data_IF_117499189946
#
_entry.id   IF_117499189946
#
_cell.length_a   1.000
_cell.length_b   1.000
_cell.length_c   1.000
_cell.angle_alpha   90.00
_cell.angle_beta   90.00
_cell.angle_gamma   90.00
#
_symmetry.space_group_name_H-M   'P 1'
#
loop_
_entity.id
_entity.type
_entity.pdbx_description
1 polymer ?
#
# COMPACT_ATOMS: atom_id res chain seq x y z
N UNK A 1 11.57 -7.37 14.51
CA UNK A 1 12.29 -7.05 13.70
C UNK A 1 12.08 -5.12 13.46
N UNK A 2 12.91 -4.56 13.58
CA UNK A 2 12.45 -2.90 13.21
C UNK A 2 12.88 -2.88 11.82
N UNK A 3 11.75 -2.00 11.07
CA UNK A 3 12.17 -1.57 9.90
C UNK A 3 13.35 -0.22 9.68
N UNK A 4 14.27 -0.16 9.27
CA UNK A 4 14.85 1.38 9.08
C UNK A 4 14.91 2.15 8.03
N UNK A 5 14.63 3.18 8.39
CA UNK A 5 14.35 4.70 7.14
C UNK A 5 15.81 5.29 6.85
N UNK A 6 16.12 4.83 6.24
CA UNK A 6 17.67 5.93 5.62
C UNK A 6 17.35 6.71 4.44
N UNK A 7 17.88 8.14 5.01
CA UNK A 7 17.95 8.80 4.14
C UNK A 7 19.12 9.87 3.84
N UNK A 8 19.38 10.25 2.53
CA UNK A 8 21.03 10.29 1.52
C UNK A 8 20.82 12.34 2.24
N UNK A 9 21.61 12.73 2.54
CA UNK A 9 21.78 13.77 2.27
C UNK A 9 22.69 14.39 1.22
N UNK A 10 21.82 15.09 0.43
CA UNK A 10 22.31 15.83 -0.81
C UNK A 10 22.48 16.93 -1.05
N UNK A 11 23.20 17.58 0.16
CA UNK A 11 23.77 19.48 0.23
C UNK A 11 24.83 19.53 0.55
N UNK A 12 25.59 18.89 -0.55
CA UNK A 12 27.10 19.40 -0.70
C UNK A 12 27.22 19.55 -1.97
N UNK A 13 28.10 20.61 -2.05
CA UNK A 13 28.43 21.62 -3.75
C UNK A 13 30.42 20.94 -3.99
N UNK A 14 30.47 19.89 -3.30
CA UNK A 14 31.63 18.83 -3.29
C UNK A 14 31.45 16.92 -3.26
N UNK A 15 32.08 16.23 -4.51
CA UNK A 15 31.39 15.16 -4.63
C UNK A 15 32.09 14.57 -2.90
N UNK A 16 31.81 14.76 -1.83
CA UNK A 16 31.71 14.09 -0.50
C UNK A 16 30.71 12.78 -0.58
N UNK A 17 31.68 11.38 -0.69
CA UNK A 17 30.92 10.25 -0.67
C UNK A 17 29.49 10.65 0.62
N UNK A 18 27.93 10.43 -0.26
CA UNK A 18 26.59 11.06 0.62
C UNK A 18 27.07 9.44 1.65
N UNK A 19 27.26 9.34 2.83
CA UNK A 19 27.61 8.36 4.09
C UNK A 19 25.98 8.11 4.08
N UNK A 20 24.85 7.29 3.75
CA UNK A 20 23.68 6.94 4.40
C UNK A 20 23.58 6.54 5.79
N UNK A 21 23.15 7.48 6.25
CA UNK A 21 22.63 7.50 7.98
C UNK A 21 21.42 6.97 8.54
N UNK A 22 21.81 6.21 9.25
CA UNK A 22 19.95 5.75 9.54
C UNK A 22 19.42 6.69 10.59
N UNK A 23 18.50 7.18 9.87
CA UNK A 23 17.90 8.58 10.73
C UNK A 23 16.65 8.00 12.02
N UNK A 24 16.21 6.54 11.85
CA UNK A 24 15.29 5.76 12.60
C UNK A 24 15.36 4.62 12.24
N UNK A 25 15.09 3.76 13.57
CA UNK A 25 14.45 2.58 13.56
C UNK A 25 12.94 2.58 14.20
N UNK A 26 12.26 1.80 12.92
CA UNK A 26 10.87 2.09 13.23
C UNK A 26 10.30 0.10 14.04
N UNK A 27 10.14 0.40 15.12
CA UNK A 27 10.07 -0.97 16.08
C UNK A 27 8.40 -1.09 16.60
N UNK A 28 7.67 -2.46 15.88
CA UNK A 28 6.56 -2.63 15.80
C UNK A 28 6.23 -4.05 15.21
N UNK A 29 6.67 -4.66 13.86
CA UNK A 29 6.75 -5.67 13.37
C UNK A 29 7.25 -6.70 14.88
N UNK A 30 6.80 -7.62 14.61
CA UNK A 30 7.68 -8.93 15.70
C UNK A 30 8.24 -10.25 14.97
N UNK A 31 8.08 -9.87 13.56
CA UNK A 31 8.59 -10.78 12.58
C UNK A 31 9.68 -10.02 10.81
N UNK A 32 9.71 -10.71 10.25
CA UNK A 32 11.09 -10.01 9.27
C UNK A 32 9.80 -9.39 8.18
N UNK A 33 10.28 -7.77 8.04
CA UNK A 33 9.31 -6.84 7.27
C UNK A 33 10.19 -7.41 5.72
N UNK A 34 9.36 -7.33 4.53
CA UNK A 34 9.49 -7.72 3.40
C UNK A 34 9.73 -6.65 2.31
N UNK A 35 8.71 -5.70 2.75
CA UNK A 35 8.47 -4.04 1.83
C UNK A 35 8.54 -3.22 2.74
N UNK A 36 8.61 -1.89 2.14
CA UNK A 36 8.32 -0.51 2.79
C UNK A 36 7.53 0.37 1.24
N UNK A 37 7.36 1.40 1.56
CA UNK A 37 6.56 2.36 0.77
C UNK A 37 5.99 3.74 1.42
N UNK A 38 6.97 4.60 0.72
CA UNK A 38 6.46 6.06 0.84
C UNK A 38 5.23 6.31 0.26
N UNK A 39 4.33 6.96 1.04
CA UNK A 39 3.38 7.47 0.21
C UNK A 39 3.77 9.20 -0.91
N UNK A 40 2.92 9.33 -1.48
CA UNK A 40 3.64 10.35 -2.27
C UNK A 40 3.97 11.77 -2.03
N UNK A 41 3.66 12.00 -1.01
CA UNK A 41 3.69 13.55 -0.14
C UNK A 41 4.95 13.41 1.03
N UNK A 42 5.28 12.23 0.91
CA UNK A 42 6.69 11.70 1.87
C UNK A 42 6.47 11.70 3.23
N UNK A 43 4.82 11.98 3.76
CA UNK A 43 4.81 12.13 5.08
C UNK A 43 4.06 10.96 5.86
N UNK A 44 3.88 9.72 5.09
CA UNK A 44 3.85 8.45 5.51
C UNK A 44 4.92 7.08 4.74
N UNK A 45 4.99 6.45 5.92
CA UNK A 45 5.56 5.03 5.45
C UNK A 45 4.46 4.07 5.91
N UNK A 46 5.02 2.92 4.67
CA UNK A 46 3.53 1.86 4.74
C UNK A 46 4.76 0.57 4.85
N UNK A 47 4.87 0.02 5.66
CA UNK A 47 5.56 -1.22 5.93
C UNK A 47 4.84 -2.54 6.08
N UNK A 48 5.46 -3.82 6.00
CA UNK A 48 4.42 -5.33 5.41
C UNK A 48 5.82 -5.82 5.89
N UNK A 49 5.20 -7.60 6.31
CA UNK A 49 5.90 -8.32 7.17
C UNK A 49 5.51 -9.88 6.90
N UNK A 50 6.46 -10.48 7.69
CA UNK A 50 5.38 -12.39 7.63
C UNK A 50 4.47 -12.06 9.39
N UNK A 51 4.66 -10.90 9.59
CA UNK A 51 3.27 -11.07 10.76
C UNK A 51 2.36 -10.89 10.18
N UNK A 52 2.13 -11.06 9.17
CA UNK A 52 0.83 -10.77 8.37
C UNK A 52 0.29 -9.44 8.43
N UNK A 53 1.25 -8.62 9.29
CA UNK A 53 0.32 -7.28 9.00
C UNK A 53 1.18 -6.12 8.01
N UNK A 54 0.43 -5.24 8.04
CA UNK A 54 0.93 -3.40 7.09
C UNK A 54 0.58 -2.84 8.41
N UNK A 55 1.96 -2.13 8.69
CA UNK A 55 2.47 -0.73 9.88
C UNK A 55 1.60 0.47 9.04
N UNK A 56 1.73 1.40 9.61
CA UNK A 56 1.69 2.48 9.25
C UNK A 56 2.35 3.48 9.88
N UNK A 57 3.80 4.72 9.32
CA UNK A 57 4.38 5.10 10.40
C UNK A 57 3.86 6.94 9.79
N UNK A 58 3.83 7.33 10.62
CA UNK A 58 3.29 9.43 10.34
C UNK A 58 4.76 9.59 10.55
N UNK A 59 5.26 10.75 9.35
CA UNK A 59 6.29 11.44 10.08
C UNK A 59 6.16 12.67 10.76
N UNK A 60 6.51 12.84 11.84
CA UNK A 60 5.98 13.94 12.73
C UNK A 60 7.83 14.78 12.81
N UNK A 61 8.28 15.85 12.49
CA UNK A 61 9.59 16.09 12.43
C UNK A 61 10.49 15.26 11.99
N UNK A 62 11.38 15.13 12.54
CA UNK A 62 12.52 14.23 11.94
C UNK A 62 12.11 12.58 12.65
N UNK A 63 11.02 12.56 13.73
CA UNK A 63 10.78 11.32 13.89
C UNK A 63 9.82 10.44 13.26
N UNK A 64 9.06 9.82 13.35
CA UNK A 64 8.53 8.71 13.46
C UNK A 64 7.48 7.79 13.97
N UNK A 65 6.05 8.36 14.06
CA UNK A 65 4.81 7.76 15.16
C UNK A 65 4.25 6.73 14.42
N UNK A 66 4.32 5.45 15.14
CA UNK A 66 3.20 4.47 14.58
C UNK A 66 1.59 5.35 14.78
N UNK A 67 1.16 5.07 13.25
CA UNK A 67 0.09 5.69 12.78
C UNK A 67 -1.37 4.31 12.60
N UNK A 68 -1.05 3.39 12.66
CA UNK A 68 -2.32 2.23 12.09
C UNK A 68 -1.52 0.74 11.88
N UNK A 69 -1.95 -0.11 12.23
CA UNK A 69 -1.23 -1.29 12.02
C UNK A 69 -3.60 -2.37 11.43
N UNK A 70 -2.73 -2.81 10.09
CA UNK A 70 -3.85 -3.28 9.37
C UNK A 70 -3.44 -5.28 9.84
N UNK A 71 -4.14 -5.65 10.52
CA UNK A 71 -3.67 -7.10 10.50
C UNK A 71 -4.95 -8.11 10.45
N UNK A 72 -5.56 -7.39 9.53
CA UNK A 72 -6.84 -8.13 9.43
C UNK A 72 -7.26 -8.81 8.14
N UNK A 73 -6.56 -8.75 6.98
CA UNK A 73 -7.12 -8.57 5.72
C UNK A 73 -6.28 -10.14 5.08
N UNK A 74 -5.23 -10.42 5.45
CA UNK A 74 -4.41 -11.57 5.13
C UNK A 74 -3.72 -12.57 6.17
N UNK A 75 -4.24 -13.95 5.62
CA UNK A 75 -3.45 -14.94 6.36
C UNK A 75 -2.30 -15.43 6.68
N UNK A 76 -1.23 -14.74 5.86
CA UNK A 76 -0.10 -15.25 5.40
C UNK A 76 0.92 -13.99 4.82
N UNK A 77 2.38 -14.40 5.22
CA UNK A 77 3.11 -12.98 5.27
C UNK A 77 2.58 -12.59 3.81
N UNK A 78 2.55 -10.67 4.37
CA UNK A 78 2.41 -9.88 3.20
C UNK A 78 3.89 -9.21 2.48
N UNK A 79 3.90 -9.63 1.69
CA UNK A 79 5.20 -9.40 0.43
C UNK A 79 5.29 -8.19 0.38
N UNK A 80 4.10 -7.67 -0.28
CA UNK A 80 4.02 -5.99 -1.06
C UNK A 80 3.52 -5.17 -0.52
N UNK A 81 3.63 -4.12 -0.11
CA UNK A 81 2.93 -2.76 0.04
C UNK A 81 3.15 -1.40 -0.95
N UNK A 82 2.02 -0.85 -1.58
CA UNK A 82 1.77 0.08 -2.36
C UNK A 82 0.89 1.17 -2.01
N UNK A 83 1.26 2.49 -2.18
CA UNK A 83 0.24 3.73 -1.68
C UNK A 83 -0.05 3.96 -3.31
N UNK A 84 -1.62 3.87 -3.53
CA UNK A 84 -2.20 4.98 -4.46
C UNK A 84 -1.70 6.51 -4.64
N UNK A 85 -1.46 7.00 -5.72
CA UNK A 85 -0.91 8.26 -6.04
C UNK A 85 -1.85 9.42 -5.26
N UNK A 86 -3.15 8.83 -5.18
CA UNK A 86 -3.72 10.12 -4.05
C UNK A 86 -4.25 9.93 -2.55
N UNK A 87 -2.78 9.09 -2.19
CA UNK A 87 -2.36 9.13 -0.75
C UNK A 87 -3.38 8.23 0.07
N UNK A 88 -4.74 8.12 -0.16
CA UNK A 88 -5.97 7.67 0.45
C UNK A 88 -6.45 6.13 0.27
N UNK A 89 -5.84 5.34 -0.57
CA UNK A 89 -5.83 3.82 -1.03
C UNK A 89 -4.08 3.95 -0.81
N UNK A 90 -4.05 2.71 0.10
CA UNK A 90 -3.16 1.35 0.07
C UNK A 90 -3.41 -0.19 -0.50
N UNK A 91 -2.41 -0.69 -0.93
CA UNK A 91 -3.06 -2.00 -1.24
C UNK A 91 -1.63 -3.06 -0.61
N UNK A 92 -1.82 -4.29 -0.60
CA UNK A 92 -0.91 -5.14 -0.29
C UNK A 92 -1.33 -6.33 -0.85
N UNK A 93 0.11 -7.16 -0.67
CA UNK A 93 0.04 -8.97 -1.79
C UNK A 93 0.36 -9.76 -0.61
N UNK A 94 -0.22 -10.99 -0.29
CA UNK A 94 0.27 -11.68 0.11
C UNK A 94 0.51 -12.67 -0.15
N UNK A 95 0.81 -14.29 0.40
CA UNK A 95 1.09 -15.45 -0.23
C UNK A 95 0.15 -16.10 0.31
N UNK A 96 -1.31 -15.34 0.74
CA UNK A 96 -2.29 -16.05 0.66
C UNK A 96 -3.03 -15.93 -0.84
N UNK A 97 -2.29 -15.66 -2.13
CA UNK A 97 -2.94 -15.51 -3.05
C UNK A 97 -3.69 -14.02 -3.45
N UNK A 98 -4.19 -13.49 -2.30
CA UNK A 98 -5.16 -12.63 -2.38
C UNK A 98 -4.20 -10.60 -2.06
N UNK A 99 -5.06 -9.90 -2.94
CA UNK A 99 -4.60 -8.56 -2.67
C UNK A 99 -5.72 -8.07 -2.12
N UNK A 100 -5.45 -7.29 -0.85
CA UNK A 100 -6.00 -6.47 -0.38
C UNK A 100 -6.25 -4.71 -0.67
N UNK A 101 -7.09 -3.91 -0.71
CA UNK A 101 -7.07 -2.55 -1.03
C UNK A 101 -7.64 -2.15 0.13
N UNK A 102 -6.93 -1.08 1.14
CA UNK A 102 -7.57 -0.43 1.97
C UNK A 102 -7.57 1.16 1.37
N UNK A 103 -9.12 1.84 1.78
CA UNK A 103 -9.70 3.13 2.11
C UNK A 103 -9.04 3.83 3.08
N UNK A 104 -8.41 4.96 3.86
CA UNK A 104 -8.46 6.26 4.38
C UNK A 104 -9.80 6.83 4.45
N UNK A 105 -10.67 7.10 5.71
CA UNK A 105 -11.80 7.42 5.71
C UNK A 105 -11.01 8.56 5.70
N UNK A 106 -12.39 9.78 5.56
CA UNK A 106 -12.13 11.40 5.95
C UNK A 106 -12.27 11.69 7.30
N UNK A 107 -13.03 11.01 7.62
CA UNK A 107 -13.85 11.69 9.10
C UNK A 107 -13.28 11.43 10.17
N UNK A 108 -12.75 9.95 10.31
CA UNK A 108 -12.08 9.95 11.40
C UNK A 108 -10.46 9.20 11.60
N UNK A 109 -10.36 9.25 10.14
CA UNK A 109 -9.02 8.79 9.63
C UNK A 109 -8.01 7.33 10.02
N UNK A 110 -9.38 6.71 10.08
CA UNK A 110 -9.68 4.86 10.14
C UNK A 110 -9.67 4.59 8.68
N UNK A 111 -8.64 3.25 8.64
CA UNK A 111 -8.78 2.48 7.53
C UNK A 111 -9.61 1.40 7.69
N UNK A 112 -9.94 1.33 6.34
CA UNK A 112 -11.22 0.22 6.07
C UNK A 112 -11.12 -0.41 4.79
N UNK A 113 -11.03 -2.10 4.88
CA UNK A 113 -10.97 -2.89 3.64
C UNK A 113 -12.19 -2.29 2.94
N UNK A 114 -11.53 -1.71 1.29
CA UNK A 114 -12.54 -1.37 0.13
C UNK A 114 -12.44 -2.69 -0.56
N UNK A 115 -11.66 -3.46 -0.85
CA UNK A 115 -12.00 -4.71 -1.34
C UNK A 115 -10.72 -5.44 -1.16
N UNK A 116 -11.10 -6.54 -1.05
CA UNK A 116 -10.23 -8.12 -1.45
C UNK A 116 -10.51 -8.78 -2.98
N UNK A 117 -9.16 -8.69 -3.35
CA UNK A 117 -8.88 -9.08 -5.06
C UNK A 117 -8.29 -10.58 -4.95
N UNK A 118 -9.39 -11.27 -5.14
CA UNK A 118 -8.94 -13.03 -5.29
C UNK A 118 -9.00 -13.44 -6.77
N UNK A 119 -7.91 -14.59 -7.34
CA UNK A 119 -7.98 -14.75 -8.56
C UNK A 119 -6.72 -15.39 -9.17
N UNK A 120 -5.86 -15.30 -8.17
CA UNK A 120 -4.41 -16.03 -8.19
C UNK A 120 -4.70 -17.27 -7.73
N UNK A 121 -3.74 -18.41 -8.08
CA UNK A 121 -3.77 -19.84 -7.47
C UNK A 121 -2.91 -20.00 -6.56
N UNK A 122 -1.58 -19.05 -6.45
CA UNK A 122 -0.18 -19.55 -5.85
C UNK A 122 0.00 -17.76 -4.98
N UNK A 123 1.06 -17.67 -4.90
CA UNK A 123 1.70 -16.26 -3.74
C UNK A 123 1.39 -15.18 -4.79
N UNK A 124 1.19 -14.32 -4.37
CA UNK A 124 1.21 -12.77 -4.57
C UNK A 124 2.34 -12.10 -4.04
N UNK A 125 3.95 -11.82 -5.44
CA UNK A 125 4.98 -11.36 -4.88
C UNK A 125 5.31 -10.56 -5.35
N UNK A 126 4.57 -9.85 -6.14
CA UNK A 126 4.46 -8.41 -6.90
C UNK A 126 3.31 -7.22 -6.95
N UNK A 127 2.98 -5.95 -6.21
CA UNK A 127 2.35 -5.25 -6.41
C UNK A 127 3.65 -4.05 -7.38
N UNK A 128 2.63 -3.15 -8.08
CA UNK A 128 3.25 -1.95 -8.60
C UNK A 128 1.94 -0.71 -9.08
N UNK A 129 2.51 0.20 -9.06
CA UNK A 129 1.97 1.59 -9.10
C UNK A 129 2.05 2.13 -10.46
N UNK A 130 1.32 2.54 -10.86
CA UNK A 130 1.76 3.45 -12.50
C UNK A 130 1.67 5.07 -11.90
N UNK A 131 2.86 5.55 -11.88
CA UNK A 131 2.69 7.16 -12.14
C UNK A 131 2.19 7.60 -13.08
N UNK A 132 0.90 8.05 -13.03
CA UNK A 132 -0.42 8.87 -13.56
C UNK A 132 -0.76 8.51 -15.07
N UNK A 133 -1.88 7.95 -15.30
CA UNK A 133 -2.54 8.22 -16.52
C UNK A 133 -3.73 8.89 -16.44
N UNK A 134 -4.10 10.04 -16.87
CA UNK A 134 -5.01 10.91 -16.37
C UNK A 134 -6.54 9.39 -17.78
N UNK A 135 -7.23 9.79 -17.31
CA UNK A 135 -9.07 9.24 -17.31
C UNK A 135 -9.29 8.79 -18.99
N UNK A 136 -8.52 9.18 -19.91
CA UNK A 136 -9.26 9.24 -20.85
C UNK A 136 -7.88 7.75 -21.88
N UNK A 137 -7.14 7.48 -21.21
CA UNK A 137 -6.59 6.38 -22.10
C UNK A 137 -6.41 4.41 -21.18
N UNK A 138 -7.21 4.27 -20.97
CA UNK A 138 -7.51 2.64 -20.21
C UNK A 138 -7.89 1.84 -21.26
N UNK A 139 -7.25 1.74 -22.46
CA UNK A 139 -7.25 0.49 -23.50
C UNK A 139 -6.89 -0.31 -22.89
N UNK A 140 -7.46 -1.36 -22.31
CA UNK A 140 -7.21 -2.86 -21.96
C UNK A 140 -6.56 -3.42 -23.10
N UNK A 141 -4.89 -3.75 -22.77
CA UNK A 141 -4.44 -5.14 -23.84
C UNK A 141 -4.07 -6.30 -22.98
N UNK A 142 -4.95 -7.69 -23.55
CA UNK A 142 -4.62 -8.80 -22.88
C UNK A 142 -3.03 -9.05 -22.58
N UNK A 143 -2.52 -8.92 -21.39
CA UNK A 143 -0.62 -9.05 -21.73
C UNK A 143 -0.81 -10.90 -20.23
N UNK A 144 -0.76 -11.73 -20.67
CA UNK A 144 -0.17 -12.96 -20.26
C UNK A 144 0.65 -13.13 -18.41
N UNK A 145 0.84 -12.02 -18.40
CA UNK A 145 1.60 -11.75 -16.72
C UNK A 145 0.71 -10.51 -16.17
N UNK A 146 -0.17 -11.05 -15.35
CA UNK A 146 -1.48 -9.75 -14.17
C UNK A 146 -0.50 -9.38 -13.25
N UNK A 147 -0.28 -8.01 -13.84
CA UNK A 147 0.47 -7.00 -12.96
C UNK A 147 -1.20 -6.00 -12.22
N UNK A 148 -1.22 -6.29 -10.99
CA UNK A 148 -2.04 -5.31 -10.41
C UNK A 148 -1.89 -4.04 -10.41
N UNK A 149 -2.70 -3.46 -10.46
CA UNK A 149 -2.03 -1.58 -10.56
C UNK A 149 -3.48 -1.33 -9.74
N UNK A 150 -2.76 -0.75 -8.60
CA UNK A 150 -3.56 -0.22 -7.73
C UNK A 150 -4.35 1.33 -7.99
N UNK A 151 -4.30 1.94 -9.41
CA UNK A 151 -5.40 2.83 -9.75
C UNK A 151 -6.20 2.64 -11.07
N UNK A 152 -6.23 1.28 -11.21
CA UNK A 152 -7.11 0.45 -12.23
C UNK A 152 -7.98 0.35 -10.72
N UNK A 153 -7.88 -0.46 -10.21
CA UNK A 153 -8.77 -0.97 -8.94
C UNK A 153 -9.83 0.13 -8.26
N UNK A 154 -9.35 1.14 -7.93
CA UNK A 154 -9.82 2.43 -7.50
C UNK A 154 -10.98 2.74 -8.47
N UNK A 155 -11.15 2.74 -9.85
CA UNK A 155 -12.16 2.82 -10.73
C UNK A 155 -13.42 1.69 -10.47
N UNK A 156 -12.76 0.53 -10.92
CA UNK A 156 -13.50 -0.82 -10.90
C UNK A 156 -14.62 -0.64 -9.37
N UNK A 157 -13.98 -0.19 -7.93
CA UNK A 157 -14.92 -0.48 -7.30
C UNK A 157 -15.85 0.41 -7.14
N UNK A 158 -15.31 1.41 -7.82
CA UNK A 158 -16.73 2.69 -7.75
C UNK A 158 -18.00 2.28 -8.42
N UNK A 159 -18.01 0.77 -9.87
CA UNK A 159 -18.90 0.35 -10.59
C UNK A 159 -19.80 -0.47 -9.26
N UNK A 160 -18.77 -1.69 -8.58
CA UNK A 160 -19.37 -2.56 -8.07
C UNK A 160 -20.57 -1.92 -7.25
N UNK A 161 -20.21 -1.27 -6.20
CA UNK A 161 -20.71 -0.15 -5.49
C UNK A 161 -22.11 0.50 -6.24
N UNK A 162 -22.13 0.74 -6.94
CA UNK A 162 -23.44 1.47 -7.45
C UNK A 162 -24.35 0.56 -7.85
N UNK A 163 -23.84 -0.93 -8.46
CA UNK A 163 -24.78 -2.03 -8.64
C UNK A 163 -25.59 -2.90 -7.65
N UNK A 164 -24.72 -2.13 -6.46
CA UNK A 164 -25.61 -2.97 -5.27
C UNK A 164 -26.76 -2.33 -4.65
N UNK A 165 -27.57 -1.59 -5.14
CA UNK A 165 -28.35 -0.39 -4.33
C UNK A 165 -29.53 -0.82 -4.50
N UNK A 166 -29.98 -1.16 -5.59
CA UNK A 166 -31.59 -1.19 -6.40
C UNK A 166 -31.93 -2.66 -6.48
N UNK A 167 -32.27 -3.21 -5.12
CA UNK A 167 -33.64 -3.92 -5.16
C UNK A 167 -34.70 -3.44 -5.08
N UNK A 168 -35.59 -3.35 -5.71
CA UNK A 168 -37.05 -3.42 -5.73
C UNK A 168 -37.83 -4.36 -5.09
N UNK A 169 -38.73 -3.57 -3.83
CA UNK A 169 -38.95 -4.39 -2.70
C UNK A 169 -40.45 -5.16 -3.33
N UNK A 170 -41.41 -6.45 -3.34
CA UNK A 170 -42.18 -7.16 -3.95
C UNK A 170 -43.29 -6.75 -2.72
N UNK A 171 -44.59 -6.22 -4.01
CA UNK A 171 -45.46 -5.65 -3.51
C UNK A 171 -46.69 -6.70 -2.65
#
# INVERSE_FOLDING_TARGET
>A
MAAAVMQVDDRASTPTPSIARCIAALEGHEERVWHCAWSRDGTQLASCGSDRSVRLWRRNGDSFVPSATLDDAHDRTVRRVAWAPCGTLLAATSFDATCCVWRRSRQDDAWEILATLEGHENEVKGLTQRPFLTFSQLQLRPSTRRRLDVASMASNVRHTQAARGTRPRPS
#
